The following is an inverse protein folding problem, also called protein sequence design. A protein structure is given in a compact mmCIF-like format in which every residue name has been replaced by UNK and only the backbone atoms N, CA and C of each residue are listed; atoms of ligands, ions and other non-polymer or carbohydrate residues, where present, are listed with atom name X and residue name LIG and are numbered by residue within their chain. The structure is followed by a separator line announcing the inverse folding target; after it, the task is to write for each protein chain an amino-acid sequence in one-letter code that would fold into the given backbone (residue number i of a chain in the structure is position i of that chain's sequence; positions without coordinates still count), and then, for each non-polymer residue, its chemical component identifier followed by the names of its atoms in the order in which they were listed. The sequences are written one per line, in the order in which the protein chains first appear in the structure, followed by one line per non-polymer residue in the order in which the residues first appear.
data_IF_737482065315
#
_entry.id   IF_737482065315
#
_cell.length_a   1.000
_cell.length_b   1.000
_cell.length_c   1.000
_cell.angle_alpha   90.00
_cell.angle_beta   90.00
_cell.angle_gamma   90.00
#
_symmetry.space_group_name_H-M   'P 1'
#
loop_
_entity.id
_entity.type
_entity.pdbx_description
1 polymer ?
#
# COMPACT_ATOMS: atom_id res chain seq x y z
N UNK A 1 -11.01 -16.82 -16.25
CA UNK A 1 -9.88 -16.80 -16.73
C UNK A 1 -9.46 -15.27 -17.36
N UNK A 2 -9.73 -14.99 -18.62
CA UNK A 2 -9.58 -13.63 -19.42
C UNK A 2 -9.62 -12.46 -18.56
N UNK A 3 -10.80 -12.18 -17.59
CA UNK A 3 -11.43 -10.82 -16.78
C UNK A 3 -10.22 -11.05 -15.71
N UNK A 4 -9.97 -12.10 -15.50
CA UNK A 4 -8.92 -11.91 -14.04
C UNK A 4 -7.93 -11.88 -14.49
N UNK A 5 -6.83 -11.80 -15.54
CA UNK A 5 -5.77 -11.34 -15.96
C UNK A 5 -6.22 -9.91 -16.60
N UNK A 6 -6.80 -9.38 -17.07
CA UNK A 6 -7.43 -7.92 -17.33
C UNK A 6 -7.13 -7.49 -15.74
N UNK A 7 -8.24 -8.02 -14.76
CA UNK A 7 -7.99 -7.28 -13.62
C UNK A 7 -6.89 -6.87 -13.01
N UNK A 8 -5.96 -7.99 -12.79
CA UNK A 8 -4.75 -8.15 -12.15
C UNK A 8 -4.20 -6.98 -13.21
N UNK A 9 -3.89 -6.70 -14.59
CA UNK A 9 -3.41 -5.75 -15.31
C UNK A 9 -3.86 -4.33 -14.41
N UNK A 10 -4.82 -4.05 -14.44
CA UNK A 10 -5.27 -2.60 -13.97
C UNK A 10 -4.92 -2.93 -12.78
N UNK A 11 -5.17 -3.84 -11.48
CA UNK A 11 -4.62 -3.42 -10.37
C UNK A 11 -3.24 -3.12 -10.36
N UNK A 12 -1.99 -4.14 -11.10
CA UNK A 12 -0.77 -3.84 -10.92
C UNK A 12 -0.45 -2.16 -11.63
N UNK A 13 -1.44 -1.60 -12.79
CA UNK A 13 -0.59 -0.95 -12.97
C UNK A 13 -1.33 0.35 -12.56
N UNK A 14 -2.69 -0.05 -11.41
CA UNK A 14 -2.70 1.04 -10.61
C UNK A 14 -1.74 1.21 -9.54
N UNK A 15 -1.41 0.18 -8.93
CA UNK A 15 -0.37 -0.36 -7.47
C UNK A 15 1.14 0.70 -8.28
N UNK A 16 1.67 0.66 -9.33
CA UNK A 16 2.64 1.46 -9.81
C UNK A 16 2.46 2.83 -9.99
N UNK A 17 1.18 3.07 -10.24
CA UNK A 17 0.78 4.78 -10.65
C UNK A 17 0.67 5.36 -9.74
N UNK A 18 0.10 4.55 -8.76
CA UNK A 18 -0.07 5.04 -7.19
C UNK A 18 1.50 5.23 -6.70
N UNK A 19 2.05 4.45 -6.54
CA UNK A 19 3.25 4.91 -6.00
C UNK A 19 4.51 5.60 -6.80
N UNK A 20 4.17 6.05 -7.84
CA UNK A 20 4.97 6.95 -8.51
C UNK A 20 4.31 8.42 -8.04
N UNK A 21 2.89 7.98 -7.81
CA UNK A 21 2.30 9.08 -7.72
C UNK A 21 2.89 9.84 -5.75
N UNK A 22 2.43 8.82 -5.04
CA UNK A 22 3.13 8.99 -3.85
C UNK A 22 4.58 9.79 -3.81
N UNK A 23 5.47 8.51 -4.54
CA UNK A 23 6.70 9.40 -4.80
C UNK A 23 6.93 10.52 -5.13
N UNK A 24 6.35 11.31 -5.87
CA UNK A 24 6.52 12.54 -6.34
C UNK A 24 5.58 13.35 -5.67
N UNK A 25 4.37 12.87 -4.55
CA UNK A 25 4.30 13.44 -3.49
C UNK A 25 5.03 13.97 -2.22
N UNK A 26 5.54 12.81 -2.18
CA UNK A 26 6.25 13.03 -1.36
C UNK A 26 8.00 13.90 -1.28
N UNK A 27 8.36 13.35 -2.34
CA UNK A 27 9.31 14.58 -2.66
C UNK A 27 8.77 16.33 -2.76
N UNK A 28 7.38 16.26 -2.53
CA UNK A 28 7.47 17.66 -2.83
C UNK A 28 7.34 18.07 -1.47
N UNK A 29 6.77 17.61 -0.42
CA UNK A 29 5.97 17.82 1.09
C UNK A 29 7.04 17.48 1.64
N UNK A 30 7.73 16.14 1.69
CA UNK A 30 9.09 15.61 3.08
C UNK A 30 10.41 15.92 2.71
N UNK A 31 10.42 16.68 1.08
CA UNK A 31 12.18 16.49 0.60
C UNK A 31 12.58 14.84 0.64
N UNK A 32 13.30 14.93 -0.81
CA UNK A 32 13.49 13.78 -1.73
C UNK A 32 14.16 12.33 -0.89
N UNK A 33 14.61 12.37 0.32
CA UNK A 33 14.82 11.32 0.96
C UNK A 33 13.50 10.29 1.44
N UNK A 34 12.41 10.82 1.80
CA UNK A 34 11.49 10.41 2.19
C UNK A 34 10.59 9.82 1.12
N UNK A 35 11.08 9.86 -0.43
CA UNK A 35 10.04 9.44 -1.57
C UNK A 35 10.73 7.72 -1.85
N UNK A 36 11.83 7.61 -1.27
CA UNK A 36 12.71 6.43 -1.40
C UNK A 36 12.05 5.23 -0.42
N UNK A 37 11.40 5.50 0.75
CA UNK A 37 10.65 5.22 1.44
C UNK A 37 9.74 4.24 1.40
N UNK A 38 8.96 4.45 0.27
CA UNK A 38 7.88 4.36 -0.53
C UNK A 38 8.33 2.85 -1.09
N UNK A 39 9.21 2.84 -1.73
CA UNK A 39 9.73 1.74 -2.35
C UNK A 39 9.83 0.40 -1.07
N UNK A 40 10.26 0.67 -0.21
CA UNK A 40 10.85 0.01 0.79
C UNK A 40 9.28 -0.57 1.80
N UNK A 41 8.03 0.22 1.39
CA UNK A 41 6.66 0.09 2.42
C UNK A 41 6.25 -0.92 1.26
N UNK A 42 6.19 -0.93 -0.31
CA UNK A 42 6.04 -1.64 -1.08
C UNK A 42 6.30 -2.37 -0.99
N UNK A 43 7.59 -3.22 -0.97
CA UNK A 43 8.31 -4.41 -0.53
C UNK A 43 7.73 -4.93 1.02
N UNK A 44 7.88 -4.59 1.38
CA UNK A 44 7.16 -4.40 2.76
C UNK A 44 5.45 -5.45 2.83
N UNK A 45 4.68 -4.31 2.26
CA UNK A 45 3.14 -4.64 1.87
C UNK A 45 3.15 -6.04 0.67
N UNK A 46 4.19 -6.41 -0.05
CA UNK A 46 3.63 -7.69 -1.03
C UNK A 46 4.56 -9.06 -0.20
N UNK A 47 5.48 -8.58 0.80
CA UNK A 47 6.37 -9.33 1.80
C UNK A 47 4.89 -9.97 2.63
N UNK A 48 4.79 -9.29 3.20
CA UNK A 48 3.49 -9.44 3.92
C UNK A 48 2.04 -10.13 3.36
N UNK A 49 1.77 -9.25 2.40
CA UNK A 49 0.73 -10.02 1.93
C UNK A 49 1.08 -11.58 1.23
N UNK A 50 2.47 -11.81 1.00
CA UNK A 50 3.02 -13.15 0.55
C UNK A 50 2.41 -14.21 1.72
N UNK A 51 2.82 -13.64 3.06
CA UNK A 51 2.73 -14.31 4.54
C UNK A 51 1.26 -14.81 4.58
N UNK A 52 0.57 -13.43 4.37
CA UNK A 52 -0.84 -14.01 4.64
C UNK A 52 -1.52 -15.13 4.28
N UNK A 53 -1.36 -15.11 2.67
CA UNK A 53 -1.63 -15.70 1.59
C UNK A 53 -1.32 -17.30 2.00
N UNK A 54 -0.22 -17.17 2.41
CA UNK A 54 0.78 -18.48 2.60
C UNK A 54 -0.19 -19.42 3.90
N UNK A 55 -0.23 -18.28 4.94
CA UNK A 55 -0.93 -18.62 6.04
C UNK A 55 -2.31 -19.49 5.66
N UNK A 56 -3.15 -18.46 5.10
CA UNK A 56 -5.23 -18.29 5.00
C UNK A 56 -4.93 -19.44 3.80
N UNK A 57 -3.87 -19.85 2.78
CA UNK A 57 -4.22 -20.30 1.64
C UNK A 57 -5.59 -21.24 1.58
N UNK A 58 -5.86 -22.16 2.22
CA UNK A 58 -7.27 -22.95 2.99
C UNK A 58 -8.47 -22.11 2.37
N UNK A 59 -8.50 -21.18 3.31
CA UNK A 59 -9.96 -20.46 2.91
C UNK A 59 -10.07 -19.22 1.88
N UNK A 60 -8.83 -19.15 1.77
CA UNK A 60 -8.60 -18.74 0.30
C UNK A 60 -9.11 -19.11 -1.03
N UNK A 61 -8.61 -20.43 -0.88
CA UNK A 61 -8.73 -21.04 -2.00
C UNK A 61 -10.81 -21.46 -2.30
N UNK A 62 -11.03 -21.47 -0.86
CA UNK A 62 -12.45 -21.81 -0.88
C UNK A 62 -13.63 -20.70 -1.11
N UNK A 63 -12.88 -18.96 -1.09
CA UNK A 63 -13.55 -18.26 -1.63
C UNK A 63 -12.73 -17.03 -2.39
N UNK A 64 -12.14 -17.80 -3.19
CA UNK A 64 -11.36 -16.74 -3.94
C UNK A 64 -11.89 -15.40 -4.66
N UNK A 65 -12.88 -15.26 -5.17
CA UNK A 65 -13.62 -14.55 -5.58
C UNK A 65 -14.33 -13.42 -4.71
N UNK A 66 -15.03 -13.84 -3.30
CA UNK A 66 -14.59 -12.85 -2.34
C UNK A 66 -13.71 -12.23 -2.39
N UNK A 67 -12.85 -13.24 -1.86
CA UNK A 67 -11.82 -12.15 -1.14
C UNK A 67 -10.76 -11.74 -2.59
N UNK A 68 -10.82 -11.79 -3.47
CA UNK A 68 -10.10 -10.93 -4.58
C UNK A 68 -10.98 -9.93 -4.59
N UNK A 69 -12.56 -9.40 -5.02
CA UNK A 69 -13.18 -8.44 -4.79
C UNK A 69 -13.20 -7.41 -3.57
N UNK A 70 -13.09 -7.91 -2.21
CA UNK A 70 -12.60 -7.23 -0.99
C UNK A 70 -11.60 -6.70 -1.28
N UNK A 71 -10.53 -7.55 -1.54
CA UNK A 71 -9.41 -6.71 -1.86
C UNK A 71 -9.29 -5.48 -2.43
N UNK A 72 -9.86 -5.75 -3.58
CA UNK A 72 -10.09 -4.98 -4.74
C UNK A 72 -10.79 -3.18 -4.34
N UNK A 73 -11.74 -3.69 -4.00
CA UNK A 73 -12.24 -2.33 -2.89
C UNK A 73 -11.83 -1.77 -1.96
N UNK A 74 -11.31 -2.83 -0.83
CA UNK A 74 -10.42 -2.27 0.27
C UNK A 74 -9.55 -1.50 -0.48
N UNK A 75 -8.79 -1.80 -1.50
CA UNK A 75 -7.07 -1.22 -2.38
C UNK A 75 -7.73 0.17 -2.69
N UNK A 76 -8.85 -0.32 -3.35
CA UNK A 76 -9.45 1.40 -3.97
C UNK A 76 -10.10 2.34 -3.01
N UNK A 77 -10.34 2.11 -1.71
CA UNK A 77 -10.89 2.43 -0.47
C UNK A 77 -9.64 3.39 0.48
N UNK A 78 -8.64 2.37 0.55
CA UNK A 78 -7.39 2.82 0.89
C UNK A 78 -6.60 3.52 0.74
N UNK A 79 -6.32 3.61 -1.02
CA UNK A 79 -5.65 4.62 -2.23
C UNK A 79 -5.93 5.80 -1.70
N UNK A 80 -7.20 6.21 -1.56
CA UNK A 80 -7.95 7.45 -1.39
C UNK A 80 -8.18 7.44 0.27
N UNK A 81 -8.31 7.19 1.33
CA UNK A 81 -7.91 6.77 2.48
C UNK A 81 -6.87 7.47 2.75
N UNK A 82 -5.64 6.85 2.30
CA UNK A 82 -4.43 7.33 2.23
C UNK A 82 -3.50 8.34 1.79
N UNK A 83 -4.18 8.92 0.63
CA UNK A 83 -3.94 9.84 0.24
C UNK A 83 -4.38 11.68 0.81
N UNK A 84 -6.04 11.08 1.29
CA UNK A 84 -6.12 12.16 2.21
C UNK A 84 -5.77 12.51 3.73
N UNK A 85 -5.50 11.45 4.25
CA UNK A 85 -4.90 10.79 5.56
C UNK A 85 -3.14 11.70 5.15
N UNK A 86 -2.45 11.24 4.28
CA UNK A 86 -1.20 11.69 3.71
C UNK A 86 -1.24 13.38 3.97
N UNK A 87 -2.09 14.12 3.31
CA UNK A 87 -2.54 15.61 3.50
C UNK A 87 -2.45 16.20 4.72
N UNK A 88 -2.84 15.44 5.47
CA UNK A 88 -3.67 15.66 7.01
C UNK A 88 -2.41 15.60 7.85
N UNK A 89 -1.56 14.70 7.48
CA UNK A 89 0.12 14.60 8.69
C UNK A 89 0.79 15.59 8.16
N UNK A 90 0.91 16.93 9.50
CA UNK A 90 1.80 17.61 9.39
C UNK A 90 3.19 17.25 9.87
N UNK A 91 3.62 16.65 8.82
CA UNK A 91 5.07 16.02 9.47
C UNK A 91 6.19 16.93 8.82
N UNK A 92 7.27 18.03 9.91
CA UNK A 92 7.97 18.74 9.55
C UNK A 92 9.13 18.01 9.61
N UNK A 93 9.69 17.51 8.64
CA UNK A 93 11.31 16.76 8.69
C UNK A 93 12.12 17.50 9.64
N UNK A 94 11.90 18.65 9.56
CA UNK A 94 13.29 19.74 10.07
C UNK A 94 13.18 19.69 11.94
N UNK A 95 11.67 18.96 12.25
CA UNK A 95 11.42 19.12 14.17
C UNK A 95 11.88 18.12 14.14
N UNK A 96 12.18 16.91 13.27
CA UNK A 96 12.27 15.23 13.98
C UNK A 96 13.55 15.47 14.93
N UNK A 97 14.92 16.09 14.43
CA UNK A 97 16.11 16.32 15.17
C UNK A 97 15.51 16.78 16.98
N UNK A 98 14.72 17.19 16.76
CA UNK A 98 14.02 18.02 18.22
C UNK A 98 13.34 16.93 19.29
N UNK A 99 12.08 16.94 18.30
CA UNK A 99 11.30 16.46 18.80
C UNK A 99 10.70 14.66 18.62
N UNK A 100 10.61 13.83 19.71
CA UNK A 100 10.82 12.66 19.46
C UNK A 100 9.25 11.85 18.77
N UNK A 101 8.43 12.90 19.12
CA UNK A 101 6.85 12.78 18.62
C UNK A 101 7.40 12.86 17.63
N UNK A 102 7.68 13.22 16.45
CA UNK A 102 7.84 12.89 15.23
C UNK A 102 7.81 11.92 14.60
N UNK A 103 8.78 10.94 15.24
CA UNK A 103 9.11 9.43 15.29
C UNK A 103 7.40 8.69 14.57
N UNK A 104 6.85 9.10 15.88
CA UNK A 104 5.59 8.45 15.97
C UNK A 104 4.74 8.82 14.81
N UNK A 105 4.54 10.61 14.55
CA UNK A 105 4.25 10.78 13.00
C UNK A 105 4.59 9.74 11.89
N UNK A 106 5.65 9.92 12.00
CA UNK A 106 6.61 8.84 11.05
C UNK A 106 6.40 7.46 10.96
N UNK A 107 5.83 6.68 12.09
CA UNK A 107 5.64 5.14 12.31
C UNK A 107 3.98 5.51 11.75
N UNK A 108 2.99 6.20 12.33
CA UNK A 108 1.81 6.60 11.60
C UNK A 108 2.00 6.31 9.87
N UNK A 109 2.71 7.53 9.30
CA UNK A 109 2.35 7.58 8.08
C UNK A 109 3.24 6.00 7.32
N UNK A 110 3.78 5.26 7.59
CA UNK A 110 4.71 4.20 7.19
C UNK A 110 3.18 3.31 7.88
N UNK A 111 2.45 3.10 8.44
CA UNK A 111 1.54 2.38 9.01
C UNK A 111 0.39 2.95 7.62
N UNK A 112 0.24 4.24 7.39
CA UNK A 112 -1.19 4.47 7.16
C UNK A 112 -0.90 3.90 5.12
N UNK A 113 0.79 4.41 5.05
CA UNK A 113 1.07 3.76 3.29
C UNK A 113 1.09 2.45 3.15
N UNK A 114 1.00 1.97 3.84
CA UNK A 114 1.71 0.63 4.20
C UNK A 114 0.18 -0.49 3.87
N UNK A 115 -0.90 0.19 4.19
CA UNK A 115 -2.39 -0.60 3.59
C UNK A 115 -2.84 -0.61 2.37
N UNK A 116 -2.90 -0.04 1.57
CA UNK A 116 -3.41 0.04 0.60
C UNK A 116 -1.73 -0.98 -0.59
N UNK A 117 -0.53 -0.73 -0.40
CA UNK A 117 0.29 -1.71 -0.67
C UNK A 117 0.02 -2.91 -0.48
N UNK A 118 -0.38 -3.03 0.66
CA UNK A 118 -0.93 -4.80 1.15
C UNK A 118 -2.18 -4.95 0.41
N UNK A 119 -2.90 -4.45 0.43
CA UNK A 119 -4.38 -5.07 -0.52
C UNK A 119 -4.11 -4.84 -2.01
N UNK A 120 -3.40 -4.27 -2.44
CA UNK A 120 -2.87 -4.69 -3.44
C UNK A 120 -2.33 -5.63 -3.82
N UNK A 121 -0.96 -5.85 -3.16
CA UNK A 121 -0.15 -7.23 -2.97
C UNK A 121 -1.04 -8.53 -2.65
N UNK A 122 -2.40 -8.29 -2.33
CA UNK A 122 -3.43 -9.56 -1.71
C UNK A 122 -3.92 -9.64 -3.15
N UNK A 123 -4.39 -8.81 -4.02
CA UNK A 123 -5.23 -9.06 -5.07
C UNK A 123 -4.58 -9.73 -5.96
N UNK A 124 -3.44 -9.63 -6.38
CA UNK A 124 -2.27 -10.04 -7.15
C UNK A 124 -1.72 -11.49 -6.59
N UNK A 125 -1.48 -11.53 -5.74
CA UNK A 125 -0.81 -13.02 -4.91
C UNK A 125 -2.18 -13.96 -4.99
N UNK A 126 -3.31 -13.65 -4.83
CA UNK A 126 -4.34 -14.35 -4.96
C UNK A 126 -4.23 -14.79 -6.41
N UNK A 127 -4.30 -14.14 -7.44
CA UNK A 127 -4.53 -14.11 -8.85
C UNK A 127 -3.83 -14.97 -9.42
N UNK A 128 -2.81 -15.82 -8.60
CA UNK A 128 -1.57 -16.15 -8.84
C UNK A 128 -1.43 -17.65 -8.29
N UNK A 129 -2.08 -17.99 -7.24
CA UNK A 129 -2.67 -19.07 -6.49
C UNK A 129 -3.62 -20.18 -7.46
#
# INVERSE_FOLDING_TARGET
MRLLFLATLLISAAAIAYEILLMRMLSIVQWHHFAYMIISLALLGYGASGTFIAIGRRLLEQRFELFFSLSALLFSVTMVACFVLGQRVPFNALEIVWNPRQFFYLAVSYLVFFVPFFFAACCIGLAFT
#
